data_IF_269726165018
#
_entry.id   IF_269726165018
#
_cell.length_a   1.000
_cell.length_b   1.000
_cell.length_c   1.000
_cell.angle_alpha   90.00
_cell.angle_beta   90.00
_cell.angle_gamma   90.00
#
_symmetry.space_group_name_H-M   'P 1'
#
loop_
_entity.id
_entity.type
_entity.pdbx_description
1 polymer ?
#
# COMPACT_ATOMS: atom_id res chain seq x y z
N UNK A 1 27.77 6.61 8.22
CA UNK A 1 26.51 7.13 9.16
C UNK A 1 26.36 5.88 9.96
N UNK A 2 27.53 4.11 9.21
CA UNK A 2 26.63 3.11 9.42
C UNK A 2 27.37 2.42 10.91
N UNK A 3 28.39 3.34 11.19
CA UNK A 3 29.49 3.07 12.35
C UNK A 3 28.14 2.62 13.98
N UNK A 4 27.36 3.67 14.19
CA UNK A 4 26.04 3.49 15.29
C UNK A 4 25.11 2.77 15.43
N UNK A 5 25.00 1.96 13.74
CA UNK A 5 24.22 0.73 13.73
C UNK A 5 23.95 -0.42 14.33
N UNK A 6 25.24 -1.08 14.99
CA UNK A 6 25.61 -1.89 15.23
C UNK A 6 25.59 -2.66 16.69
N UNK A 7 25.34 -1.87 17.43
CA UNK A 7 25.04 -1.88 18.66
C UNK A 7 23.17 -1.50 19.21
N UNK A 8 22.95 -1.29 18.01
CA UNK A 8 20.97 -0.72 18.96
C UNK A 8 20.35 -2.05 18.62
N UNK A 9 19.73 -2.49 19.81
CA UNK A 9 18.97 -4.21 19.73
C UNK A 9 17.48 -3.64 19.05
N UNK A 10 17.81 -2.72 18.68
CA UNK A 10 16.08 -2.19 17.53
C UNK A 10 16.28 -2.44 16.55
N UNK A 11 17.96 -2.85 15.75
CA UNK A 11 18.38 -3.06 14.69
C UNK A 11 18.51 -3.80 14.24
N UNK A 12 17.86 -4.94 14.22
CA UNK A 12 18.05 -6.50 14.06
C UNK A 12 18.00 -6.62 12.57
N UNK A 13 18.52 -7.55 11.87
CA UNK A 13 18.41 -8.44 10.37
C UNK A 13 16.70 -8.16 10.29
N UNK A 14 15.72 -8.59 11.05
CA UNK A 14 14.42 -8.49 10.57
C UNK A 14 14.18 -6.92 10.29
N UNK A 15 14.52 -5.89 11.40
CA UNK A 15 13.80 -4.80 11.31
C UNK A 15 14.71 -4.11 9.78
N UNK A 16 16.00 -4.41 9.56
CA UNK A 16 16.18 -3.84 7.93
C UNK A 16 15.40 -4.50 7.36
N UNK A 17 15.14 -5.72 7.36
CA UNK A 17 14.48 -6.37 6.04
C UNK A 17 12.95 -5.90 5.84
N UNK A 18 12.20 -5.49 6.85
CA UNK A 18 11.40 -4.46 7.14
C UNK A 18 11.05 -3.53 6.60
N UNK A 19 11.86 -2.41 6.85
CA UNK A 19 12.23 -1.45 6.56
C UNK A 19 12.27 -0.94 5.20
N UNK A 20 13.30 -2.47 4.49
CA UNK A 20 13.48 -2.31 3.10
C UNK A 20 12.03 -2.65 2.61
N UNK A 21 11.62 -3.34 2.77
CA UNK A 21 9.95 -3.92 2.09
C UNK A 21 8.98 -2.92 2.10
N UNK A 22 9.32 -2.49 3.28
CA UNK A 22 8.09 -0.98 3.66
C UNK A 22 8.23 -0.29 2.59
N UNK A 23 9.33 0.46 2.18
CA UNK A 23 10.19 1.63 1.88
C UNK A 23 9.91 1.23 0.06
N UNK A 24 10.32 -0.47 -0.12
CA UNK A 24 9.67 -0.89 -1.58
C UNK A 24 7.96 -0.51 -1.67
N UNK A 25 6.98 -0.80 -0.68
CA UNK A 25 5.31 -0.87 -0.79
C UNK A 25 5.60 0.88 -0.95
N UNK A 26 6.07 1.93 -0.35
CA UNK A 26 5.63 3.23 -0.22
C UNK A 26 6.56 3.72 -1.83
N UNK A 27 7.19 3.06 -2.38
CA UNK A 27 7.88 3.53 -3.53
C UNK A 27 6.77 2.88 -4.76
N UNK A 28 6.55 1.77 -4.50
CA UNK A 28 5.49 1.49 -5.31
C UNK A 28 3.56 2.07 -5.73
N UNK A 29 3.69 2.57 -4.07
CA UNK A 29 2.71 3.69 -3.84
C UNK A 29 2.51 4.79 -4.65
N UNK A 30 4.18 5.29 -4.58
CA UNK A 30 4.42 7.19 -4.98
C UNK A 30 3.77 6.50 -6.63
N UNK A 31 4.43 5.66 -7.26
CA UNK A 31 4.51 4.81 -8.23
C UNK A 31 3.26 5.01 -8.56
N UNK A 32 2.39 4.32 -8.22
CA UNK A 32 1.06 3.56 -9.16
C UNK A 32 -0.25 4.95 -8.77
N UNK A 33 0.31 5.55 -7.59
CA UNK A 33 -0.81 7.11 -7.31
C UNK A 33 -0.63 8.23 -8.12
N UNK A 34 0.33 7.93 -8.91
CA UNK A 34 0.82 9.09 -9.87
C UNK A 34 1.46 10.30 -9.55
N UNK A 35 3.19 10.50 -9.85
CA UNK A 35 3.45 11.64 -9.87
C UNK A 35 3.54 13.14 -10.90
N UNK A 36 1.76 13.01 -10.21
CA UNK A 36 1.04 14.34 -10.55
C UNK A 36 1.27 15.38 -8.96
N UNK A 37 2.06 15.92 -9.37
CA UNK A 37 2.79 17.06 -8.02
C UNK A 37 4.47 16.97 -7.78
N UNK A 38 4.85 15.64 -7.81
CA UNK A 38 6.58 15.70 -7.06
C UNK A 38 7.49 16.33 -8.76
N UNK A 39 7.45 15.76 -9.77
CA UNK A 39 8.13 16.57 -10.95
C UNK A 39 7.88 18.12 -11.17
N UNK A 40 6.09 17.92 -11.20
CA UNK A 40 6.18 19.46 -11.36
C UNK A 40 6.71 20.79 -10.27
N UNK A 41 6.79 19.81 -9.10
CA UNK A 41 7.11 20.56 -8.12
C UNK A 41 8.50 20.98 -8.29
N UNK A 42 9.11 20.02 -8.78
CA UNK A 42 10.79 19.99 -9.19
C UNK A 42 10.96 20.95 -10.17
N UNK A 43 10.56 20.68 -10.73
CA UNK A 43 10.35 22.02 -12.10
C UNK A 43 10.28 22.99 -11.97
N UNK A 44 9.06 23.20 -11.06
CA UNK A 44 8.90 24.55 -10.82
C UNK A 44 10.10 25.66 -9.77
N UNK A 45 10.58 24.65 -8.77
CA UNK A 45 11.94 24.67 -8.28
C UNK A 45 13.68 24.57 -9.37
N UNK A 46 13.68 24.15 -10.16
CA UNK A 46 14.65 24.13 -11.02
C UNK A 46 14.82 25.34 -12.00
N UNK A 47 13.28 25.69 -12.23
CA UNK A 47 13.40 27.17 -12.94
C UNK A 47 13.37 28.34 -12.50
N UNK A 48 15.21 28.88 -13.42
CA UNK A 48 15.30 30.07 -12.88
C UNK A 48 14.58 31.55 -12.42
N UNK A 49 13.73 31.64 -11.43
CA UNK A 49 13.04 32.49 -11.35
C UNK A 49 11.05 32.14 -10.88
N UNK A 50 11.35 30.72 -10.04
CA UNK A 50 10.14 30.09 -9.06
C UNK A 50 10.76 30.38 -7.92
N UNK A 51 9.60 30.74 -7.22
CA UNK A 51 9.70 31.83 -5.97
C UNK A 51 9.87 30.52 -4.93
N UNK A 52 11.02 30.50 -4.49
CA UNK A 52 11.34 28.96 -3.65
C UNK A 52 11.04 29.27 -2.19
N UNK A 53 9.93 29.00 -1.98
CA UNK A 53 9.16 29.27 -0.39
C UNK A 53 10.27 28.26 0.56
N UNK A 54 10.79 28.29 1.14
CA UNK A 54 11.60 26.82 2.18
C UNK A 54 10.74 26.02 2.71
N UNK A 55 11.02 24.97 2.72
CA UNK A 55 9.44 24.03 3.41
C UNK A 55 9.27 24.15 4.88
N UNK A 56 9.91 24.97 4.96
CA UNK A 56 9.61 25.52 6.94
C UNK A 56 8.39 26.07 6.96
N UNK A 57 7.55 26.86 5.39
CA UNK A 57 6.29 27.16 5.69
C UNK A 57 5.05 26.88 4.82
N UNK A 58 5.10 25.59 4.57
CA UNK A 58 4.45 25.05 4.15
C UNK A 58 3.13 24.49 5.70
N UNK A 59 3.19 25.91 6.26
CA UNK A 59 1.33 25.52 7.31
C UNK A 59 0.65 25.16 6.52
N UNK A 60 -0.26 24.13 6.72
CA UNK A 60 -1.45 23.45 6.72
C UNK A 60 -3.10 24.27 6.85
N UNK A 61 -2.53 25.73 6.59
CA UNK A 61 -3.54 26.54 6.86
C UNK A 61 -3.77 27.48 5.58
N UNK A 62 -5.42 27.12 5.02
CA UNK A 62 -6.12 27.96 4.51
C UNK A 62 -6.40 27.95 2.78
N UNK A 63 -6.45 26.73 1.79
CA UNK A 63 -7.03 26.99 0.92
C UNK A 63 -9.05 27.51 1.32
N UNK A 64 -9.39 28.52 1.02
CA UNK A 64 -10.66 29.67 1.05
C UNK A 64 -11.34 29.18 -0.01
N UNK A 65 -12.01 27.85 0.02
CA UNK A 65 -12.69 27.29 -0.93
C UNK A 65 -13.98 28.50 -0.96
N UNK A 66 -13.94 29.67 -1.58
CA UNK A 66 -15.57 30.63 -1.62
C UNK A 66 -16.52 30.13 -2.70
N UNK A 67 -17.37 29.45 -2.29
CA UNK A 67 -18.47 30.07 -2.73
C UNK A 67 -19.38 28.95 -2.85
N UNK A 68 -20.56 28.44 -1.89
CA UNK A 68 -21.56 27.46 -1.49
C UNK A 68 -23.37 28.25 -1.94
N UNK A 69 -22.73 28.88 -2.77
CA UNK A 69 -24.39 29.62 -3.45
C UNK A 69 -24.59 29.97 -5.07
N UNK A 70 -24.59 28.65 -5.86
CA UNK A 70 -24.92 28.18 -7.00
C UNK A 70 -26.07 27.20 -7.42
N UNK A 71 -26.88 26.93 -6.48
CA UNK A 71 -27.34 25.49 -6.68
C UNK A 71 -29.24 26.61 -6.25
N UNK A 72 -29.75 27.05 -7.19
CA UNK A 72 -31.23 27.13 -6.68
C UNK A 72 -31.96 28.02 -8.82
N UNK A 73 -32.92 26.91 -9.00
CA UNK A 73 -33.91 27.17 -10.57
C UNK A 73 -33.43 26.57 -11.84
N UNK A 74 -33.28 25.36 -11.78
CA UNK A 74 -34.31 24.90 -12.72
C UNK A 74 -35.88 23.55 -12.37
N UNK A 75 -36.74 23.72 -12.32
CA UNK A 75 -37.76 22.66 -11.68
C UNK A 75 -38.22 21.81 -13.26
N UNK A 76 -38.35 20.39 -12.74
CA UNK A 76 -39.68 19.88 -13.39
C UNK A 76 -39.33 19.44 -15.00
N UNK A 77 -39.12 17.94 -14.67
CA UNK A 77 -39.61 16.74 -15.37
C UNK A 77 -39.73 16.44 -16.65
N UNK A 78 -39.14 14.93 -16.81
CA UNK A 78 -39.67 13.83 -17.51
C UNK A 78 -38.78 13.00 -18.33
N UNK A 79 -38.70 11.68 -17.89
CA UNK A 79 -38.09 10.79 -18.69
C UNK A 79 -36.44 9.75 -18.64
N UNK A 80 -36.38 8.90 -17.82
CA UNK A 80 -35.58 7.87 -17.54
C UNK A 80 -33.89 8.08 -18.20
N UNK A 81 -33.26 7.78 -17.68
CA UNK A 81 -31.80 7.51 -17.96
C UNK A 81 -32.46 5.79 -17.90
N UNK A 82 -32.02 4.64 -18.79
CA UNK A 82 -31.37 3.58 -19.00
C UNK A 82 -30.40 3.11 -17.41
N UNK A 83 -30.60 1.71 -17.12
CA UNK A 83 -29.85 1.35 -16.98
C UNK A 83 -27.94 0.88 -17.24
N UNK A 84 -27.51 1.36 -16.86
CA UNK A 84 -25.79 0.46 -17.11
C UNK A 84 -25.74 0.32 -15.98
N UNK A 85 -25.43 -0.73 -15.28
CA UNK A 85 -24.39 -1.73 -15.08
C UNK A 85 -23.10 -1.42 -14.96
N UNK A 86 -23.06 -0.60 -13.57
CA UNK A 86 -21.93 -1.35 -13.70
C UNK A 86 -21.19 -0.85 -11.83
N UNK A 87 -22.26 -1.90 -11.34
CA UNK A 87 -22.00 -2.85 -10.06
C UNK A 87 -20.91 -3.29 -9.67
N UNK A 88 -19.83 -2.64 -9.66
CA UNK A 88 -18.74 -3.14 -9.09
C UNK A 88 -18.91 -4.02 -7.57
N UNK A 89 -19.09 -5.39 -7.60
CA UNK A 89 -19.53 -6.09 -6.28
C UNK A 89 -18.61 -5.69 -5.44
N UNK A 90 -19.66 -4.85 -4.58
CA UNK A 90 -18.65 -4.43 -2.65
C UNK A 90 -18.19 -6.01 -2.42
N UNK A 91 -17.02 -6.11 -2.76
CA UNK A 91 -16.69 -7.48 -2.04
C UNK A 91 -16.67 -7.58 -0.47
N UNK A 92 -17.49 -8.42 -0.67
CA UNK A 92 -18.04 -8.78 1.14
C UNK A 92 -17.12 -8.42 2.02
N UNK A 93 -17.73 -7.61 2.91
CA UNK A 93 -16.86 -7.86 4.35
C UNK A 93 -16.12 -8.90 4.95
N UNK A 94 -15.24 -9.54 4.51
CA UNK A 94 -14.39 -10.06 4.81
C UNK A 94 -12.93 -9.94 5.38
N UNK A 95 -12.65 -9.57 6.59
CA UNK A 95 -11.41 -9.19 7.54
C UNK A 95 -10.36 -9.56 6.62
N UNK A 96 -9.33 -8.68 6.54
CA UNK A 96 -8.12 -8.96 6.11
C UNK A 96 -7.90 -10.34 6.82
N UNK A 97 -7.06 -11.01 6.26
CA UNK A 97 -6.58 -12.15 7.23
C UNK A 97 -5.67 -12.04 7.78
N UNK A 98 -4.93 -10.79 7.56
CA UNK A 98 -4.00 -10.04 8.47
C UNK A 98 -4.40 -8.57 8.83
N UNK A 99 -4.00 -8.21 9.90
CA UNK A 99 -4.75 -6.76 10.25
C UNK A 99 -3.11 -5.79 10.29
N UNK A 100 -2.18 -6.15 9.73
CA UNK A 100 -0.95 -5.34 9.71
C UNK A 100 0.43 -6.16 8.97
N UNK A 101 1.49 -5.83 9.02
CA UNK A 101 2.69 -6.62 8.62
C UNK A 101 3.00 -7.05 9.57
N UNK A 102 3.14 -6.46 11.02
CA UNK A 102 4.03 -7.32 12.30
C UNK A 102 2.56 -8.44 12.24
N UNK A 103 1.54 -8.58 12.40
CA UNK A 103 0.91 -9.57 12.42
C UNK A 103 0.63 -10.75 11.55
N UNK A 104 1.30 -10.17 10.61
CA UNK A 104 1.52 -11.33 9.20
C UNK A 104 2.82 -11.70 9.75
N UNK A 105 4.08 -11.06 10.54
CA UNK A 105 4.95 -12.14 10.56
C UNK A 105 5.24 -13.00 11.85
N UNK A 106 4.74 -12.78 12.67
CA UNK A 106 3.98 -13.12 14.36
C UNK A 106 3.70 -14.28 13.58
N UNK A 107 2.71 -14.43 12.70
CA UNK A 107 1.85 -15.39 12.47
C UNK A 107 2.61 -16.51 11.38
N UNK A 108 3.40 -16.10 10.81
CA UNK A 108 4.49 -16.76 9.44
C UNK A 108 5.61 -16.95 10.04
N UNK A 109 6.03 -16.45 10.85
CA UNK A 109 7.59 -16.76 11.52
C UNK A 109 7.96 -18.47 12.02
N UNK A 110 6.68 -19.00 12.92
CA UNK A 110 7.04 -20.23 12.95
C UNK A 110 7.70 -21.37 11.49
N UNK A 111 6.46 -20.99 10.53
CA UNK A 111 6.44 -21.94 9.55
C UNK A 111 7.24 -21.57 8.43
N UNK A 112 7.69 -19.75 8.23
CA UNK A 112 8.56 -19.86 7.09
C UNK A 112 10.20 -20.10 8.10
N UNK A 113 10.54 -20.23 9.54
CA UNK A 113 11.91 -21.08 9.85
C UNK A 113 11.53 -22.83 9.12
N UNK A 114 10.76 -23.30 9.51
CA UNK A 114 10.41 -24.50 9.26
C UNK A 114 11.23 -25.16 7.89
N UNK A 115 9.99 -24.60 6.85
CA UNK A 115 10.44 -24.36 5.67
C UNK A 115 11.94 -23.60 4.98
N UNK A 116 12.37 -22.83 5.66
CA UNK A 116 13.78 -21.85 5.20
C UNK A 116 14.64 -23.36 5.84
N UNK A 117 14.39 -23.57 6.75
CA UNK A 117 15.69 -24.94 7.27
C UNK A 117 15.35 -25.61 5.86
N UNK A 118 14.64 -26.22 5.69
CA UNK A 118 14.46 -27.20 4.67
C UNK A 118 15.03 -27.00 2.86
N UNK A 119 14.98 -25.26 2.62
CA UNK A 119 15.42 -24.91 2.02
C UNK A 119 16.73 -24.92 1.63
N UNK A 120 17.40 -24.57 2.98
CA UNK A 120 18.55 -24.14 3.18
C UNK A 120 19.02 -22.43 3.10
N UNK A 121 17.89 -21.74 3.39
CA UNK A 121 17.48 -20.60 2.77
C UNK A 121 17.53 -19.97 4.56
N UNK A 122 17.14 -18.57 4.49
CA UNK A 122 16.63 -17.60 5.71
C UNK A 122 15.59 -17.60 5.42
N UNK A 123 14.96 -17.91 7.14
CA UNK A 123 13.15 -17.67 7.17
C UNK A 123 12.90 -16.34 6.40
N UNK A 124 13.62 -15.38 6.78
CA UNK A 124 13.56 -13.86 6.27
C UNK A 124 13.01 -13.92 4.67
N UNK A 125 13.71 -14.91 4.26
CA UNK A 125 13.81 -14.86 2.44
C UNK A 125 12.17 -15.29 2.37
N UNK A 126 11.74 -16.24 3.14
CA UNK A 126 10.42 -17.23 2.51
C UNK A 126 9.49 -15.87 3.04
N UNK A 127 9.37 -15.23 4.08
CA UNK A 127 8.64 -14.22 4.39
C UNK A 127 8.66 -13.36 3.96
N UNK A 128 9.66 -12.66 3.09
CA UNK A 128 9.56 -11.92 1.85
C UNK A 128 8.85 -11.90 0.58
N UNK A 129 9.12 -13.14 0.50
CA UNK A 129 8.63 -13.39 -1.04
C UNK A 129 7.33 -13.33 -0.92
N UNK A 130 6.48 -14.07 0.48
CA UNK A 130 5.31 -14.19 0.47
C UNK A 130 4.22 -12.84 1.01
N UNK A 131 5.44 -11.63 1.57
CA UNK A 131 4.85 -10.47 1.93
C UNK A 131 4.34 -10.08 0.57
N UNK A 132 5.81 -9.59 -0.57
CA UNK A 132 5.45 -9.24 -1.59
C UNK A 132 4.46 -9.70 -2.65
N UNK A 133 4.36 -10.43 -2.98
CA UNK A 133 3.06 -11.50 -3.77
C UNK A 133 1.91 -11.23 -3.04
N UNK A 134 1.66 -11.00 -1.92
CA UNK A 134 0.18 -11.12 -1.19
C UNK A 134 0.08 -9.44 -0.59
N UNK A 135 1.15 -8.69 -0.89
CA UNK A 135 1.14 -7.37 0.29
C UNK A 135 1.07 -7.30 1.65
N UNK A 136 1.49 -8.25 2.12
CA UNK A 136 1.53 -8.74 4.00
C UNK A 136 0.51 -9.42 3.99
N UNK A 137 -0.11 -10.31 3.40
CA UNK A 137 -1.36 -11.26 3.34
C UNK A 137 -2.86 -10.06 3.16
N UNK A 138 -2.69 -8.90 2.59
CA UNK A 138 -3.88 -8.29 2.53
C UNK A 138 -4.81 -8.58 1.08
N UNK A 139 -4.23 -9.23 0.13
CA UNK A 139 -4.22 -9.73 -1.03
C UNK A 139 -4.09 -11.49 -1.34
N UNK A 140 -4.36 -12.42 -0.47
CA UNK A 140 -4.48 -13.58 -0.62
C UNK A 140 -5.76 -14.07 -1.02
N UNK A 141 -5.35 -14.90 -2.26
CA UNK A 141 -6.80 -15.63 -2.64
C UNK A 141 -7.67 -16.24 -1.89
N UNK A 142 -9.17 -16.59 -2.46
CA UNK A 142 -9.96 -16.46 -1.43
C UNK A 142 -10.37 -17.68 -2.12
N UNK A 143 -11.26 -18.63 -1.09
CA UNK A 143 -12.06 -19.95 -2.31
C UNK A 143 -13.51 -19.37 -2.03
N UNK A 144 -14.16 -20.30 -3.32
CA UNK A 144 -15.66 -19.44 -3.16
C UNK A 144 -16.47 -19.57 -2.23
N UNK A 145 -16.48 -19.94 -0.88
CA UNK A 145 -17.32 -19.64 0.80
C UNK A 145 -16.28 -18.74 1.21
N UNK A 146 -15.59 -18.06 0.69
CA UNK A 146 -15.00 -16.65 1.16
C UNK A 146 -13.91 -17.34 2.45
N UNK A 147 -13.53 -18.45 2.64
CA UNK A 147 -12.29 -18.56 3.53
C UNK A 147 -10.60 -18.03 2.63
N UNK A 148 -9.82 -18.34 3.49
CA UNK A 148 -8.50 -17.90 2.82
C UNK A 148 -8.48 -19.30 2.29
N UNK A 149 -7.41 -19.19 0.96
CA UNK A 149 -6.91 -20.17 0.32
C UNK A 149 -5.90 -20.80 0.75
N UNK A 150 -4.94 -19.65 1.57
CA UNK A 150 -3.74 -20.21 1.95
C UNK A 150 -2.47 -19.53 1.45
N UNK A 151 -3.19 -19.19 -0.02
CA UNK A 151 -1.83 -19.53 -0.98
C UNK A 151 -1.17 -18.45 -1.26
N UNK A 152 -0.18 -17.78 -0.12
CA UNK A 152 0.71 -17.05 -0.01
C UNK A 152 1.55 -16.44 -0.99
N UNK A 153 2.06 -17.47 -1.81
CA UNK A 153 2.96 -17.52 -2.99
C UNK A 153 2.16 -17.38 -4.60
N UNK A 154 0.87 -17.31 -4.86
CA UNK A 154 0.24 -17.06 -5.89
C UNK A 154 0.46 -18.32 -6.93
N UNK A 155 0.82 -19.72 -6.05
CA UNK A 155 0.87 -20.53 -7.21
C UNK A 155 -0.07 -21.20 -7.84
N UNK A 156 -0.33 -21.64 -9.31
CA UNK A 156 -1.03 -22.20 -9.91
C UNK A 156 -1.26 -23.53 -9.70
N UNK A 157 -2.48 -24.27 -9.67
CA UNK A 157 -2.87 -25.68 -9.59
C UNK A 157 -2.74 -26.16 -11.22
N UNK A 158 -1.91 -26.57 -11.99
CA UNK A 158 -1.48 -27.44 -13.04
C UNK A 158 -2.87 -28.37 -13.03
N UNK A 159 -3.38 -28.92 -14.25
CA UNK A 159 -4.22 -30.12 -14.56
C UNK A 159 -3.20 -30.98 -15.43
#
# INVERSE_FOLDING_TARGET
NAVFEQDNPMNSNYTKFYQDMHDQQLSTELSLQGSLGLAEMMVEQLMPGGNTLPASLVDRKGVSVTNPQALQQRDANVANPVKHLESAPKTSNSSPVFDSPESFVEAMLPEAKRVAEQLGTQPETVLAQAALETGWGQKVIRQNDGSSSHNLFNIKADS
#
